data_IF_724892758363
#
_entry.id   IF_724892758363
#
_cell.length_a   1.000
_cell.length_b   1.000
_cell.length_c   1.000
_cell.angle_alpha   90.00
_cell.angle_beta   90.00
_cell.angle_gamma   90.00
#
_symmetry.space_group_name_H-M   'P 1'
#
loop_
_entity.id
_entity.type
_entity.pdbx_description
1 polymer ?
#
# COMPACT_ATOMS: atom_id res chain seq x y z
N UNK A 1 -2.59 -3.86 41.31
CA UNK A 1 -1.28 -3.67 40.40
C UNK A 1 -1.90 -3.53 39.02
N UNK A 2 -1.71 -1.95 38.79
CA UNK A 2 -2.59 -1.31 37.73
C UNK A 2 -1.76 -1.55 36.63
N UNK A 3 -2.22 -2.45 35.66
CA UNK A 3 -1.81 -2.65 34.07
C UNK A 3 -2.34 -1.40 33.13
N UNK A 4 -1.33 -0.55 33.17
CA UNK A 4 -1.23 0.03 31.64
C UNK A 4 -1.49 -0.04 30.67
N UNK A 5 -2.51 -0.50 29.77
CA UNK A 5 -2.81 -1.42 28.64
C UNK A 5 -1.41 -0.43 27.57
N UNK A 6 -1.19 -1.09 26.61
CA UNK A 6 -0.61 -0.89 25.62
C UNK A 6 -0.53 0.94 25.21
N UNK A 7 0.30 1.15 25.18
CA UNK A 7 0.45 2.87 24.87
C UNK A 7 0.07 2.76 23.25
N UNK A 8 0.73 2.41 22.36
CA UNK A 8 0.51 1.82 21.12
C UNK A 8 0.67 0.54 20.43
N UNK A 9 -0.16 -0.08 19.88
CA UNK A 9 0.06 -1.38 19.18
C UNK A 9 -0.24 -1.38 17.97
N UNK A 10 -0.18 -2.07 16.66
CA UNK A 10 -0.81 -2.92 15.97
C UNK A 10 -1.18 -3.77 15.84
N UNK A 11 -2.72 -4.30 15.30
CA UNK A 11 -3.86 -5.45 15.25
C UNK A 11 -4.40 -5.57 13.64
N UNK A 12 -4.76 -6.62 13.86
CA UNK A 12 -5.51 -7.08 12.42
C UNK A 12 -7.09 -6.70 13.05
N UNK A 13 -7.55 -6.17 12.04
CA UNK A 13 -9.33 -5.61 12.20
C UNK A 13 -9.78 -6.53 10.84
N UNK A 14 -11.56 -6.32 11.14
CA UNK A 14 -11.70 -6.41 10.17
C UNK A 14 -12.02 -5.21 9.24
N UNK A 15 -12.62 -6.16 7.95
CA UNK A 15 -13.36 -4.85 6.79
C UNK A 15 -14.51 -4.47 7.62
N UNK A 16 -15.14 -4.19 7.83
CA UNK A 16 -16.65 -3.67 8.47
C UNK A 16 -15.83 -2.31 9.48
N UNK A 17 -14.56 -2.93 10.40
CA UNK A 17 -13.95 -1.83 11.38
C UNK A 17 -13.37 -0.72 10.01
N UNK A 18 -12.46 -1.67 9.39
CA UNK A 18 -11.61 -0.75 8.68
C UNK A 18 -12.55 0.28 7.34
N UNK A 19 -13.71 0.23 6.90
CA UNK A 19 -15.01 0.97 6.38
C UNK A 19 -15.18 1.69 7.26
N UNK A 20 -15.71 1.80 8.21
CA UNK A 20 -15.94 2.57 9.74
C UNK A 20 -15.25 3.55 9.46
N UNK A 21 -13.50 3.05 9.77
CA UNK A 21 -12.51 4.05 10.19
C UNK A 21 -12.39 4.94 9.00
N UNK A 22 -12.27 4.58 7.49
CA UNK A 22 -12.17 5.03 6.61
C UNK A 22 -12.96 5.96 6.01
N UNK A 23 -14.49 5.41 6.61
CA UNK A 23 -15.27 6.81 6.24
C UNK A 23 -15.37 8.11 7.20
N UNK A 24 -15.07 7.53 8.71
CA UNK A 24 -15.04 8.53 9.87
C UNK A 24 -13.64 9.53 9.32
N UNK A 25 -13.04 9.17 8.70
CA UNK A 25 -11.41 9.50 8.39
C UNK A 25 -11.71 10.53 7.02
N UNK A 26 -12.24 10.13 6.06
CA UNK A 26 -12.43 11.15 4.95
C UNK A 26 -12.07 10.76 3.91
N UNK A 27 -11.20 9.26 4.26
CA UNK A 27 -10.71 8.47 2.79
C UNK A 27 -11.14 8.75 1.56
N UNK A 28 -10.36 9.76 1.29
CA UNK A 28 -11.06 9.96 -0.56
C UNK A 28 -11.50 8.90 -1.54
N UNK A 29 -10.87 7.89 -1.37
CA UNK A 29 -11.52 6.75 -2.24
C UNK A 29 -12.15 5.75 -1.26
N UNK A 30 -13.03 6.29 0.06
CA UNK A 30 -14.51 5.91 0.68
C UNK A 30 -13.98 4.58 1.24
N UNK A 31 -14.92 3.84 1.51
CA UNK A 31 -15.55 2.49 1.57
C UNK A 31 -14.26 1.33 0.87
N UNK A 32 -13.63 0.51 1.55
CA UNK A 32 -12.67 -0.90 0.87
C UNK A 32 -13.84 -1.36 0.26
N UNK A 33 -14.21 -1.92 -1.08
CA UNK A 33 -15.20 -2.83 -1.79
C UNK A 33 -14.50 -3.32 -2.52
N UNK A 34 -12.95 -3.72 -2.09
CA UNK A 34 -12.73 -4.43 -4.13
C UNK A 34 -12.47 -6.02 -3.45
N UNK A 35 -13.32 -7.08 -4.33
CA UNK A 35 -13.30 -8.12 -4.55
C UNK A 35 -12.33 -8.64 -3.82
N UNK A 36 -12.31 -9.67 -3.14
CA UNK A 36 -11.32 -10.97 -2.40
C UNK A 36 -11.14 -11.10 -3.19
N UNK A 37 -9.25 -11.56 -3.59
CA UNK A 37 -8.64 -12.33 -4.84
C UNK A 37 -8.29 -13.60 -3.54
N UNK A 38 -7.27 -13.81 -3.38
CA UNK A 38 -6.35 -15.05 -2.86
C UNK A 38 -6.51 -14.29 -1.21
N UNK A 39 -6.22 -13.16 -0.57
CA UNK A 39 -6.19 -12.75 0.18
C UNK A 39 -6.39 -11.02 0.33
N UNK A 40 -7.20 -10.83 1.73
CA UNK A 40 -7.00 -9.39 2.33
C UNK A 40 -6.55 -9.05 3.41
N UNK A 41 -5.71 -8.14 3.78
CA UNK A 41 -5.00 -8.13 5.06
C UNK A 41 -4.56 -6.27 5.31
N UNK A 42 -5.85 -6.05 6.56
CA UNK A 42 -6.34 -5.40 6.81
C UNK A 42 -5.85 -4.69 8.76
N UNK A 43 -5.17 -4.03 9.07
CA UNK A 43 -4.17 -3.73 10.14
C UNK A 43 -5.09 -1.98 11.15
N UNK A 44 -5.15 -1.85 11.81
CA UNK A 44 -4.96 -0.40 12.94
C UNK A 44 -3.81 -0.68 13.61
N UNK A 45 -3.31 0.75 14.02
CA UNK A 45 -2.45 1.06 14.78
C UNK A 45 -3.36 1.97 15.66
N UNK A 46 -3.26 1.41 16.82
CA UNK A 46 -3.95 1.84 18.08
C UNK A 46 -3.00 2.80 19.35
N UNK A 47 -3.81 3.78 19.62
CA UNK A 47 -3.15 4.57 21.10
C UNK A 47 -3.99 5.14 21.81
N UNK A 48 -3.35 4.08 23.10
CA UNK A 48 -4.83 4.07 24.33
C UNK A 48 -6.09 3.55 23.97
N UNK A 49 -5.82 2.76 23.39
CA UNK A 49 -7.25 1.63 22.96
C UNK A 49 -7.94 2.37 21.62
N UNK A 50 -7.49 3.86 21.13
CA UNK A 50 -8.49 4.26 20.50
C UNK A 50 -7.95 4.02 18.71
N UNK A 51 -8.53 3.81 17.72
CA UNK A 51 -7.53 3.66 16.44
C UNK A 51 -6.90 4.94 15.95
N UNK A 52 -6.17 4.98 15.35
CA UNK A 52 -5.39 6.34 14.59
C UNK A 52 -4.65 6.03 13.65
N UNK A 53 -4.72 5.24 13.22
CA UNK A 53 -4.46 4.81 11.48
C UNK A 53 -4.79 3.62 11.46
N UNK A 54 -5.40 3.08 9.83
CA UNK A 54 -5.08 1.82 9.10
C UNK A 54 -4.58 1.58 7.65
N UNK A 55 -4.34 0.19 7.35
CA UNK A 55 -4.22 -0.01 6.23
C UNK A 55 -4.83 -0.76 5.94
N UNK A 56 -5.23 -1.37 4.40
CA UNK A 56 -5.79 -2.11 3.70
C UNK A 56 -4.70 -2.67 2.56
N UNK A 57 -4.04 -4.14 2.82
CA UNK A 57 -3.68 -4.52 1.91
C UNK A 57 -4.21 -6.14 1.33
N UNK A 58 -3.71 -6.37 0.16
CA UNK A 58 -4.11 -7.65 -0.75
C UNK A 58 -3.62 -7.77 -2.07
N UNK A 59 -4.05 -8.69 -2.84
CA UNK A 59 -3.36 -8.74 -3.86
C UNK A 59 -3.92 -7.39 -5.11
N UNK A 60 -3.19 -7.25 -6.59
CA UNK A 60 -2.99 -6.39 -7.41
C UNK A 60 -4.42 -6.81 -7.66
N UNK A 61 -5.42 -5.87 -8.00
CA UNK A 61 -6.62 -6.19 -8.95
C UNK A 61 -6.07 -6.40 -10.85
N UNK A 62 -5.04 -6.23 -11.29
CA UNK A 62 -4.57 -6.39 -12.42
C UNK A 62 -3.49 -7.72 -12.04
N UNK A 63 -3.37 -8.25 -13.34
CA UNK A 63 -2.11 -9.17 -13.23
C UNK A 63 -0.83 -8.83 -13.34
N UNK A 64 -0.66 -7.90 -13.71
CA UNK A 64 0.51 -7.07 -14.40
C UNK A 64 0.55 -5.88 -13.47
N UNK A 65 1.63 -5.06 -12.50
CA UNK A 65 1.66 -4.00 -11.89
C UNK A 65 1.84 -2.45 -12.90
N UNK A 66 0.94 -2.57 -13.38
CA UNK A 66 0.99 -1.38 -14.41
C UNK A 66 1.50 -2.03 -15.63
N UNK A 67 3.36 -1.10 -15.75
CA UNK A 67 4.18 -1.46 -16.67
C UNK A 67 5.27 -1.96 -16.25
N UNK A 68 5.52 -2.30 -14.98
CA UNK A 68 6.48 -3.07 -14.71
C UNK A 68 6.92 -4.57 -14.51
N UNK A 69 6.17 -5.02 -15.14
CA UNK A 69 6.80 -6.72 -15.25
C UNK A 69 6.52 -7.36 -14.05
N UNK A 70 6.36 -6.96 -12.58
CA UNK A 70 5.97 -7.20 -11.92
C UNK A 70 4.41 -8.12 -11.74
N UNK A 71 4.70 -9.32 -11.83
CA UNK A 71 3.44 -10.32 -11.58
C UNK A 71 2.59 -9.98 -9.95
N UNK A 72 0.85 -10.39 -10.51
CA UNK A 72 0.55 -10.41 -9.30
C UNK A 72 1.08 -10.95 -7.96
N UNK A 73 0.96 -12.46 -8.46
CA UNK A 73 1.75 -13.32 -7.40
C UNK A 73 3.69 -13.16 -6.77
N UNK A 74 4.32 -12.23 -7.54
CA UNK A 74 5.14 -11.72 -6.81
C UNK A 74 4.77 -10.40 -5.60
N UNK A 75 3.44 -10.07 -5.87
CA UNK A 75 3.16 -8.71 -4.91
C UNK A 75 2.04 -8.60 -3.79
N UNK A 76 2.35 -7.97 -2.74
CA UNK A 76 1.09 -7.18 -2.15
C UNK A 76 1.21 -5.70 -2.62
N UNK A 77 -0.36 -5.67 -2.44
CA UNK A 77 -0.89 -4.45 -2.82
C UNK A 77 -1.05 -3.44 -1.11
N UNK A 78 -0.29 -2.47 -0.97
CA UNK A 78 -1.15 -1.45 0.01
C UNK A 78 -1.96 -0.89 -0.57
N UNK A 79 -3.55 -0.91 -0.56
CA UNK A 79 -4.65 -0.58 -1.30
C UNK A 79 -4.99 0.67 -0.42
N UNK A 80 -4.79 0.60 0.76
CA UNK A 80 -5.26 1.89 1.21
C UNK A 80 -4.55 1.95 2.48
N UNK A 81 -4.12 3.89 3.04
CA UNK A 81 -3.46 3.91 4.11
C UNK A 81 -4.29 5.56 4.21
N UNK A 82 -4.67 5.36 5.57
CA UNK A 82 -5.65 5.97 6.23
C UNK A 82 -5.52 6.26 7.74
N UNK A 83 -5.68 7.69 8.41
CA UNK A 83 -5.73 8.18 9.36
C UNK A 83 -6.46 9.03 10.01
N UNK A 84 -6.49 9.06 11.40
CA UNK A 84 -7.42 10.09 12.02
C UNK A 84 -6.55 11.33 12.03
N UNK A 85 -5.15 11.61 11.92
CA UNK A 85 -4.69 12.76 11.46
C UNK A 85 -3.26 12.20 10.36
N UNK A 86 -3.26 13.43 9.49
CA UNK A 86 -2.33 12.95 8.81
C UNK A 86 -0.36 12.48 8.77
N UNK A 87 -0.20 12.99 9.53
CA UNK A 87 1.11 12.82 9.88
C UNK A 87 1.41 11.38 10.82
N UNK A 88 -0.04 10.50 10.70
CA UNK A 88 -0.09 9.44 11.25
C UNK A 88 0.32 8.46 10.16
N UNK A 89 -0.02 8.49 8.99
CA UNK A 89 0.15 7.62 8.01
C UNK A 89 1.61 7.49 7.94
N UNK A 90 2.65 8.32 8.09
CA UNK A 90 4.25 7.77 8.01
C UNK A 90 4.53 6.52 8.98
N UNK A 91 4.37 7.07 10.40
CA UNK A 91 4.47 5.86 10.78
C UNK A 91 4.00 4.38 11.03
N UNK A 92 2.48 4.77 10.79
CA UNK A 92 1.37 3.57 10.59
C UNK A 92 2.36 2.88 8.95
N UNK A 93 2.73 3.41 7.57
CA UNK A 93 3.43 2.98 6.69
C UNK A 93 4.84 2.35 7.00
N UNK A 94 5.81 2.94 8.20
CA UNK A 94 6.85 2.24 8.45
C UNK A 94 6.51 1.60 9.27
N UNK A 95 5.83 1.48 10.25
CA UNK A 95 5.53 -0.17 11.11
C UNK A 95 4.70 -1.31 10.17
N UNK A 96 4.20 -1.01 9.15
CA UNK A 96 3.55 -1.83 8.45
C UNK A 96 4.38 -2.57 7.35
N UNK A 97 5.21 -2.14 6.65
CA UNK A 97 6.43 -2.52 6.05
C UNK A 97 7.52 -3.04 6.60
N UNK A 98 7.56 -2.75 8.08
CA UNK A 98 8.69 -3.62 8.98
C UNK A 98 8.14 -4.73 9.24
N UNK A 99 6.92 -4.52 9.96
CA UNK A 99 6.59 -5.67 10.76
C UNK A 99 5.48 -6.37 10.43
N UNK A 100 4.25 -5.85 9.27
CA UNK A 100 3.13 -6.50 9.31
C UNK A 100 3.17 -7.10 7.61
N UNK A 101 4.07 -6.18 6.63
CA UNK A 101 4.20 -7.10 5.33
C UNK A 101 5.28 -8.12 4.99
N UNK A 102 6.19 -8.04 5.66
CA UNK A 102 7.24 -9.41 5.82
C UNK A 102 6.62 -10.74 6.58
N UNK A 103 5.82 -10.69 7.24
CA UNK A 103 4.83 -12.05 7.33
C UNK A 103 3.56 -12.22 6.48
N UNK A 104 3.09 -11.17 5.72
CA UNK A 104 2.37 -11.30 4.91
C UNK A 104 2.64 -12.32 3.33
N UNK A 105 3.79 -11.75 3.06
CA UNK A 105 4.99 -11.83 1.66
C UNK A 105 4.93 -13.46 2.06
N UNK A 106 5.49 -13.41 3.47
CA UNK A 106 5.98 -15.11 3.13
C UNK A 106 4.94 -16.13 3.43
N UNK A 107 3.98 -15.67 4.14
CA UNK A 107 2.89 -16.72 4.11
C UNK A 107 2.45 -16.89 2.75
N UNK A 108 2.22 -16.31 1.72
CA UNK A 108 2.13 -16.08 0.48
C UNK A 108 2.85 -16.20 -0.59
N UNK A 109 3.41 -16.32 -0.54
CA UNK A 109 5.10 -16.50 -1.30
C UNK A 109 5.78 -15.11 -2.13
N UNK A 110 5.26 -14.49 -1.31
CA UNK A 110 5.67 -13.14 -2.29
C UNK A 110 6.50 -12.11 -2.12
N UNK A 111 7.45 -11.16 -2.61
CA UNK A 111 8.58 -10.49 -2.54
C UNK A 111 8.51 -9.34 -2.58
N UNK A 112 7.70 -8.48 -2.99
CA UNK A 112 7.47 -6.99 -3.20
C UNK A 112 6.12 -6.61 -2.89
N UNK A 113 6.10 -5.26 -2.10
CA UNK A 113 5.17 -4.53 -1.79
C UNK A 113 4.97 -3.25 -2.70
N UNK A 114 3.49 -3.48 -3.03
CA UNK A 114 3.57 -2.22 -4.20
C UNK A 114 2.25 -1.38 -3.43
N UNK A 115 2.33 0.13 -3.95
CA UNK A 115 1.17 0.61 -3.53
C UNK A 115 1.52 1.92 -4.79
N UNK A 116 0.25 2.11 -5.45
CA UNK A 116 -0.64 3.71 -6.38
C UNK A 116 -0.67 4.73 -5.39
N UNK A 117 0.09 5.70 -6.02
CA UNK A 117 -0.43 7.18 -5.42
C UNK A 117 -0.34 7.66 -6.74
N UNK A 118 -1.79 8.90 -6.53
CA UNK A 118 -2.47 9.57 -7.54
C UNK A 118 -0.99 10.84 -7.49
N UNK A 119 -0.74 11.44 -8.47
CA UNK A 119 -0.01 12.17 -8.55
C UNK A 119 -0.67 13.74 -8.43
N UNK A 120 -1.51 13.59 -8.86
CA UNK A 120 -1.83 14.86 -8.62
C UNK A 120 -2.46 15.86 -7.37
N UNK A 121 -2.30 14.23 -6.55
CA UNK A 121 -3.12 14.19 -5.03
C UNK A 121 -2.03 14.47 -3.78
N UNK A 122 -0.25 14.14 -4.04
CA UNK A 122 0.65 13.67 -3.09
C UNK A 122 1.75 13.93 -4.49
N UNK A 123 2.63 14.64 -3.37
CA UNK A 123 4.40 14.86 -3.16
C UNK A 123 4.81 13.72 -3.65
N UNK A 124 4.35 12.50 -2.81
CA UNK A 124 5.42 11.04 -2.87
C UNK A 124 6.39 11.23 -1.58
N UNK A 125 6.13 11.83 -0.65
CA UNK A 125 7.02 12.46 0.05
C UNK A 125 6.82 11.05 1.27
N UNK A 126 6.00 10.61 1.43
CA UNK A 126 4.75 9.45 2.42
C UNK A 126 5.91 8.32 2.19
N UNK A 127 5.80 7.86 0.52
CA UNK A 127 6.60 6.71 0.14
C UNK A 127 8.35 7.24 0.09
N UNK A 128 8.66 8.18 -0.52
CA UNK A 128 9.92 8.45 -0.21
C UNK A 128 10.87 8.47 0.51
N UNK A 129 10.25 8.97 1.70
CA UNK A 129 10.88 9.13 3.14
C UNK A 129 11.22 8.07 3.71
N UNK A 130 10.23 6.80 3.74
CA UNK A 130 9.91 5.55 3.96
C UNK A 130 10.27 4.75 3.26
N UNK A 131 11.44 5.11 2.49
CA UNK A 131 12.39 3.80 1.87
C UNK A 131 11.51 3.03 0.61
N UNK A 132 10.47 3.77 0.29
CA UNK A 132 10.03 3.18 -0.87
C UNK A 132 10.78 3.49 -2.40
N UNK A 133 10.72 3.29 -3.24
CA UNK A 133 11.37 3.23 -4.82
C UNK A 133 10.22 3.78 -5.89
N UNK A 134 10.43 4.48 -6.86
CA UNK A 134 9.70 4.19 -7.76
C UNK A 134 9.62 3.61 -9.15
N UNK A 135 8.80 2.97 -8.92
CA UNK A 135 8.69 1.99 -9.74
C UNK A 135 8.78 2.31 -11.35
N UNK A 136 7.94 3.18 -11.38
CA UNK A 136 7.02 3.17 -12.63
C UNK A 136 5.64 4.24 -12.68
N UNK A 137 4.96 4.87 -13.64
CA UNK A 137 4.11 5.44 -13.96
C UNK A 137 2.89 4.26 -13.91
N UNK A 138 1.93 4.71 -13.29
CA UNK A 138 0.46 3.96 -13.38
C UNK A 138 -0.42 4.91 -14.74
N UNK A 139 -1.50 4.18 -14.88
CA UNK A 139 -2.98 4.63 -15.58
C UNK A 139 -2.44 5.57 -16.29
N UNK A 140 -1.78 5.10 -17.36
CA UNK A 140 -1.66 5.63 -18.77
C UNK A 140 -2.18 5.03 -20.01
N UNK A 141 -3.26 3.80 -20.03
CA UNK A 141 -3.71 3.60 -21.16
C UNK A 141 -4.75 3.07 -21.01
N UNK A 142 -5.79 4.71 -20.95
CA UNK A 142 -7.02 4.38 -21.72
C UNK A 142 -8.14 4.80 -20.37
N UNK A 143 -9.42 5.00 -20.72
CA UNK A 143 -10.86 5.37 -20.64
C UNK A 143 -10.98 4.28 -19.28
N UNK A 144 -11.29 4.77 -17.97
CA UNK A 144 -11.97 3.87 -17.02
C UNK A 144 -13.34 2.89 -17.46
N UNK A 145 -13.03 1.81 -17.79
CA UNK A 145 -14.20 0.79 -18.31
C UNK A 145 -15.49 1.11 -17.92
N UNK A 146 -15.48 1.18 -16.94
CA UNK A 146 -16.46 1.45 -15.88
C UNK A 146 -17.06 2.56 -15.32
N UNK A 147 -16.14 3.98 -16.06
CA UNK A 147 -16.81 5.35 -15.49
C UNK A 147 -16.89 6.01 -16.93
N UNK A 148 -16.08 6.03 -17.82
CA UNK A 148 -15.76 6.63 -18.86
C UNK A 148 -14.93 7.76 -18.56
N UNK A 149 -14.21 7.78 -17.74
CA UNK A 149 -12.94 9.35 -16.95
C UNK A 149 -11.82 8.69 -17.56
N UNK A 150 -10.86 9.44 -18.00
CA UNK A 150 -9.88 9.68 -18.33
C UNK A 150 -8.97 8.92 -17.45
N UNK A 151 -7.81 8.09 -17.52
CA UNK A 151 -7.03 7.35 -16.12
C UNK A 151 -6.01 8.36 -15.52
N UNK A 152 -5.99 8.23 -13.82
CA UNK A 152 -5.53 9.50 -13.22
C UNK A 152 -4.21 8.52 -13.58
N UNK A 153 -3.05 9.95 -13.69
CA UNK A 153 -1.52 9.54 -13.57
C UNK A 153 -1.26 9.37 -11.88
N UNK A 154 -0.81 8.07 -12.43
CA UNK A 154 -0.43 6.94 -10.97
C UNK A 154 0.96 7.05 -11.02
N UNK A 155 1.70 7.15 -9.82
CA UNK A 155 2.99 6.88 -9.87
C UNK A 155 3.16 5.66 -9.09
N UNK A 156 3.34 4.49 -9.03
CA UNK A 156 3.72 3.45 -8.60
C UNK A 156 4.80 3.08 -7.60
N UNK A 157 4.82 2.53 -6.64
CA UNK A 157 6.14 2.94 -5.11
C UNK A 157 6.13 1.22 -5.20
N UNK A 158 7.17 1.22 -4.87
CA UNK A 158 7.98 -0.68 -4.45
C UNK A 158 8.98 -0.52 -3.38
N UNK A 159 8.20 -1.79 -2.59
CA UNK A 159 9.59 -2.01 -1.34
C UNK A 159 9.26 -3.76 -0.84
N UNK A 160 11.02 -3.68 -0.58
CA UNK A 160 11.11 -4.84 -0.33
C UNK A 160 11.78 -5.01 1.03
N UNK A 161 11.77 -6.30 1.64
CA UNK A 161 12.41 -6.45 3.10
C UNK A 161 13.68 -6.38 3.12
N UNK A 162 14.46 -7.18 2.46
CA UNK A 162 15.81 -7.32 2.23
C UNK A 162 16.30 -6.11 1.53
N UNK A 163 17.65 -5.41 1.75
CA UNK A 163 18.76 -4.90 1.01
C UNK A 163 18.71 -5.08 -0.50
N UNK A 164 19.40 -6.45 -0.49
CA UNK A 164 19.47 -6.95 -2.03
C UNK A 164 17.92 -6.69 -2.89
N UNK A 165 16.81 -7.38 -2.19
CA UNK A 165 15.89 -7.47 -2.46
C UNK A 165 15.24 -5.89 -2.61
N UNK A 166 15.72 -5.15 -2.40
CA UNK A 166 15.13 -3.36 -2.91
C UNK A 166 16.15 -2.98 -3.80
N UNK A 167 18.12 -3.39 -3.81
CA UNK A 167 18.32 -3.05 -5.15
C UNK A 167 18.49 -3.99 -5.72
N UNK A 168 17.46 -4.77 -5.76
CA UNK A 168 16.73 -5.94 -7.13
C UNK A 168 15.73 -4.84 -8.16
N UNK A 169 15.13 -4.84 -7.31
CA UNK A 169 14.13 -3.88 -7.05
C UNK A 169 14.37 -2.57 -8.05
N UNK A 170 15.13 -2.00 -7.77
CA UNK A 170 15.62 -0.44 -8.42
C UNK A 170 16.08 -0.84 -9.75
N UNK A 171 16.74 -1.98 -9.73
CA UNK A 171 17.53 -2.55 -11.28
C UNK A 171 16.82 -2.62 -12.32
N UNK A 172 15.74 -3.32 -11.72
CA UNK A 172 14.54 -3.63 -12.86
C UNK A 172 13.76 -2.46 -13.20
N UNK A 173 13.94 -1.83 -12.35
CA UNK A 173 13.28 -0.12 -13.17
C UNK A 173 14.37 0.51 -13.96
N UNK A 174 15.09 0.31 -13.56
CA UNK A 174 16.64 0.89 -14.69
C UNK A 174 16.90 0.29 -16.03
N UNK A 175 16.94 -1.05 -16.10
CA UNK A 175 17.25 -1.83 -17.13
C UNK A 175 16.01 -1.64 -18.22
N UNK A 176 14.84 -1.65 -17.87
CA UNK A 176 13.38 -1.45 -18.73
C UNK A 176 13.62 0.18 -18.84
N UNK A 177 13.88 0.92 -18.84
CA UNK A 177 14.25 2.40 -19.55
C UNK A 177 15.13 2.17 -20.01
N UNK A 178 16.63 1.80 -20.08
CA UNK A 178 17.63 1.60 -21.57
C UNK A 178 17.29 1.00 -22.46
N UNK A 179 16.21 0.25 -22.47
CA UNK A 179 15.61 -0.89 -23.71
C UNK A 179 14.91 0.10 -24.88
N UNK A 180 13.98 0.79 -23.75
CA UNK A 180 12.52 1.41 -24.36
C UNK A 180 12.91 3.02 -24.74
N UNK A 181 14.83 3.56 -24.78
CA UNK A 181 15.42 4.56 -25.78
C UNK A 181 15.80 4.51 -26.95
#
# INVERSE_FOLDING_TARGET
MDFLPPIAHLETIDRRELNRLLVAWGHRMGVYSRPTYTFEAHHALFSHGEPVAVTAAGETAREVVGQTGIRRDEAVELVRLCASRPDLCRPMLRLWREFVFPPIALMHGRTVAVSYQDEALHSGDLYRFDGWQILGKGGGGGTDARTGRPSRKMKIWGWASSEVARAQLRDRVTTDRRIAA
#
